data_IF_543394565386
#
_entry.id   IF_543394565386
#
_cell.length_a   1.000
_cell.length_b   1.000
_cell.length_c   1.000
_cell.angle_alpha   90.00
_cell.angle_beta   90.00
_cell.angle_gamma   90.00
#
_symmetry.space_group_name_H-M   'P 1'
#
loop_
_entity.id
_entity.type
_entity.pdbx_description
1 polymer ?
#
# COMPACT_ATOMS: atom_id res chain seq x y z
N UNK A 1 -20.94 -23.12 27.64
CA UNK A 1 -19.65 -22.46 26.84
C UNK A 1 -20.93 -20.89 26.13
N UNK A 2 -19.59 -20.07 26.54
CA UNK A 2 -20.10 -18.48 25.65
C UNK A 2 -19.35 -18.32 24.31
N UNK A 3 -19.77 -18.88 23.04
CA UNK A 3 -19.02 -18.28 21.86
C UNK A 3 -19.56 -16.78 21.58
N UNK A 4 -18.02 -16.66 20.99
CA UNK A 4 -17.61 -15.28 20.59
C UNK A 4 -17.76 -15.30 18.98
N UNK A 5 -18.12 -13.92 18.27
CA UNK A 5 -17.79 -13.64 16.95
C UNK A 5 -15.92 -12.50 17.06
N UNK A 6 -15.48 -13.50 16.33
CA UNK A 6 -14.08 -13.03 16.12
C UNK A 6 -13.98 -11.78 14.77
N UNK A 7 -13.78 -10.58 15.18
CA UNK A 7 -13.72 -9.59 13.42
C UNK A 7 -12.64 -10.05 13.07
N UNK A 8 -13.02 -10.63 11.30
CA UNK A 8 -11.66 -10.32 10.52
C UNK A 8 -10.53 -9.30 10.27
N UNK A 9 -11.03 -7.71 10.90
CA UNK A 9 -10.31 -7.08 10.35
C UNK A 9 -9.28 -6.63 11.85
N UNK A 10 -9.60 -6.80 13.09
CA UNK A 10 -9.33 -6.33 14.47
C UNK A 10 -8.80 -7.59 14.87
N UNK A 11 -8.99 -8.70 14.96
CA UNK A 11 -9.18 -9.48 16.15
C UNK A 11 -9.75 -9.34 16.78
N UNK A 12 -10.60 -8.43 17.76
CA UNK A 12 -11.33 -8.66 18.65
C UNK A 12 -12.69 -9.50 18.25
N UNK A 13 -12.80 -10.04 19.82
CA UNK A 13 -13.45 -10.86 20.22
C UNK A 13 -14.82 -10.03 20.70
N UNK A 14 -16.30 -10.36 19.76
CA UNK A 14 -16.97 -9.51 20.35
C UNK A 14 -18.34 -10.67 20.75
N UNK A 15 -19.64 -10.41 21.85
CA UNK A 15 -20.48 -10.90 21.50
C UNK A 15 -21.38 -11.10 20.48
N UNK A 16 -22.35 -12.56 20.62
CA UNK A 16 -22.94 -12.80 19.87
C UNK A 16 -24.44 -11.48 19.01
N UNK A 17 -24.71 -10.92 19.46
CA UNK A 17 -25.71 -10.15 20.18
C UNK A 17 -25.65 -8.81 18.99
N UNK A 18 -24.15 -8.64 18.61
CA UNK A 18 -23.80 -7.64 17.84
C UNK A 18 -23.59 -7.51 16.15
N UNK A 19 -23.56 -7.31 16.03
CA UNK A 19 -23.72 -7.06 14.39
C UNK A 19 -22.65 -5.87 13.51
N UNK A 20 -21.89 -5.64 14.16
CA UNK A 20 -20.78 -4.15 13.78
C UNK A 20 -19.99 -4.67 15.33
N UNK A 21 -18.70 -4.82 15.34
CA UNK A 21 -17.71 -5.09 15.82
C UNK A 21 -17.33 -3.29 16.66
N UNK A 22 -17.14 -3.49 17.92
CA UNK A 22 -17.23 -2.45 18.97
C UNK A 22 -15.76 -1.68 18.60
N UNK A 23 -14.61 -2.33 18.41
CA UNK A 23 -13.91 -1.78 17.98
C UNK A 23 -13.22 -0.33 16.45
N UNK A 24 -13.76 -1.79 15.59
CA UNK A 24 -13.62 -1.26 14.04
C UNK A 24 -14.40 -0.99 13.87
N UNK A 25 -15.74 -0.82 13.91
CA UNK A 25 -17.38 -0.75 13.20
C UNK A 25 -17.15 -1.35 12.10
N UNK A 26 -16.74 -2.44 11.59
CA UNK A 26 -16.94 -3.79 11.00
C UNK A 26 -18.00 -4.43 10.90
N UNK A 27 -18.88 -4.74 9.79
CA UNK A 27 -19.91 -5.65 10.05
C UNK A 27 -19.81 -6.98 10.08
N UNK A 28 -19.68 -7.66 11.25
CA UNK A 28 -19.79 -9.20 11.69
C UNK A 28 -20.60 -9.92 11.75
N UNK A 29 -22.00 -9.13 10.94
CA UNK A 29 -22.74 -10.40 11.53
C UNK A 29 -23.27 -11.80 10.18
N UNK A 30 -22.38 -11.62 9.67
CA UNK A 30 -21.90 -13.23 8.60
C UNK A 30 -20.99 -13.55 8.98
N UNK A 31 -19.83 -13.92 10.28
CA UNK A 31 -19.03 -13.92 11.02
C UNK A 31 -19.85 -14.88 11.87
N UNK A 32 -19.09 -16.46 11.46
CA UNK A 32 -19.93 -17.80 12.11
C UNK A 32 -19.01 -17.13 13.66
N UNK A 33 -19.68 -17.70 14.50
CA UNK A 33 -19.17 -17.94 16.31
C UNK A 33 -18.07 -19.18 16.30
N UNK A 34 -17.54 -18.15 17.07
CA UNK A 34 -16.10 -19.03 17.21
C UNK A 34 -15.79 -19.67 18.57
N UNK A 35 -15.17 -20.59 19.05
CA UNK A 35 -14.84 -20.74 20.47
C UNK A 35 -13.78 -19.54 20.69
N UNK A 36 -14.18 -19.25 22.05
CA UNK A 36 -12.55 -18.44 22.63
C UNK A 36 -11.55 -19.10 23.25
N UNK A 37 -11.46 -20.22 23.05
CA UNK A 37 -10.37 -20.73 23.08
C UNK A 37 -9.47 -21.73 21.80
N UNK A 38 -10.22 -21.40 20.49
CA UNK A 38 -10.02 -21.76 19.05
C UNK A 38 -8.67 -20.91 18.99
N UNK A 39 -7.49 -21.38 18.30
CA UNK A 39 -6.74 -20.28 17.56
C UNK A 39 -6.96 -19.68 16.58
N UNK A 40 -6.73 -18.06 16.45
CA UNK A 40 -7.33 -17.91 15.60
C UNK A 40 -7.41 -18.26 14.16
N UNK A 41 -8.65 -18.53 13.37
CA UNK A 41 -8.25 -18.66 12.12
C UNK A 41 -7.42 -18.06 11.44
N UNK A 42 -6.33 -17.91 10.93
CA UNK A 42 -5.35 -17.67 10.22
C UNK A 42 -6.47 -17.10 8.99
N UNK A 43 -6.08 -15.79 8.29
CA UNK A 43 -7.16 -14.96 7.34
C UNK A 43 -7.12 -16.50 6.26
N UNK A 44 -8.74 -16.25 6.33
CA UNK A 44 -8.99 -17.73 5.00
C UNK A 44 -8.52 -17.60 3.47
N UNK A 45 -7.64 -18.57 3.23
CA UNK A 45 -7.48 -19.16 2.03
C UNK A 45 -7.98 -18.48 1.38
N UNK A 46 -7.45 -17.57 0.36
CA UNK A 46 -8.14 -17.61 -1.02
C UNK A 46 -6.74 -18.43 -1.21
N UNK A 47 -7.30 -19.94 -1.91
CA UNK A 47 -6.38 -20.29 -2.58
C UNK A 47 -5.42 -20.11 -3.69
N UNK A 48 -4.54 -19.70 -3.10
CA UNK A 48 -3.47 -20.16 -4.22
C UNK A 48 -3.40 -20.85 -5.22
N UNK A 49 -3.28 -20.78 -6.05
CA UNK A 49 -2.89 -21.67 -6.91
C UNK A 49 -1.48 -22.60 -6.64
N UNK A 50 -1.73 -24.00 -6.28
CA UNK A 50 -0.87 -24.69 -6.21
C UNK A 50 0.74 -24.06 -7.04
N UNK A 51 1.44 -23.02 -7.03
CA UNK A 51 2.57 -23.24 -7.32
C UNK A 51 3.39 -24.54 -6.85
N UNK A 52 3.85 -25.55 -7.92
CA UNK A 52 4.70 -26.63 -7.85
C UNK A 52 5.91 -25.96 -6.84
N UNK A 53 6.61 -26.94 -5.92
CA UNK A 53 7.97 -26.35 -5.09
C UNK A 53 8.87 -26.48 -6.60
N UNK A 54 8.49 -26.81 -7.87
CA UNK A 54 9.61 -27.01 -8.71
C UNK A 54 9.85 -26.22 -9.56
N UNK A 55 10.28 -25.01 -9.27
CA UNK A 55 11.62 -24.45 -10.26
C UNK A 55 11.35 -23.04 -9.43
N UNK A 56 12.44 -23.24 -8.56
CA UNK A 56 13.43 -21.20 -7.99
C UNK A 56 13.75 -20.92 -9.39
N UNK A 57 13.54 -19.77 -10.12
CA UNK A 57 13.40 -19.63 -11.35
C UNK A 57 14.97 -19.19 -11.42
N UNK A 58 15.83 -20.01 -12.33
CA UNK A 58 16.94 -19.74 -12.16
C UNK A 58 17.41 -18.10 -11.79
N UNK A 59 18.56 -17.92 -10.89
CA UNK A 59 18.58 -16.59 -10.95
C UNK A 59 19.86 -15.97 -11.52
N UNK A 60 19.36 -16.40 -12.72
CA UNK A 60 20.24 -15.62 -14.09
C UNK A 60 19.80 -15.13 -15.05
N UNK A 61 18.28 -14.67 -14.97
CA UNK A 61 17.78 -13.65 -15.07
C UNK A 61 17.77 -12.42 -14.24
N UNK A 62 18.75 -11.17 -14.63
CA UNK A 62 18.89 -10.73 -14.10
C UNK A 62 17.75 -9.71 -15.14
N UNK A 63 16.41 -9.62 -14.87
CA UNK A 63 15.80 -8.64 -15.60
C UNK A 63 15.85 -6.78 -14.42
N UNK A 64 16.58 -6.63 -15.61
CA UNK A 64 16.72 -5.37 -15.47
C UNK A 64 15.30 -4.75 -14.35
N UNK A 65 15.00 -4.87 -13.36
CA UNK A 65 13.88 -4.43 -12.81
C UNK A 65 14.40 -2.81 -12.63
N UNK A 66 13.18 -2.44 -13.27
CA UNK A 66 13.30 -0.61 -14.03
C UNK A 66 13.04 -0.15 -12.65
N UNK A 67 13.55 0.61 -12.28
CA UNK A 67 13.90 1.43 -10.92
C UNK A 67 13.46 3.17 -11.28
N UNK A 68 12.66 3.28 -10.78
CA UNK A 68 12.26 4.46 -10.59
C UNK A 68 13.01 5.37 -9.40
N UNK A 69 14.08 6.33 -9.77
CA UNK A 69 14.86 7.10 -8.72
C UNK A 69 13.80 8.14 -8.66
N UNK A 70 13.48 8.86 -7.24
CA UNK A 70 13.48 10.26 -6.51
C UNK A 70 14.15 10.86 -5.43
N UNK A 71 14.18 12.18 -5.91
CA UNK A 71 15.24 12.97 -5.42
C UNK A 71 14.19 14.24 -4.81
N UNK A 72 14.42 14.69 -3.28
CA UNK A 72 13.84 15.91 -2.86
C UNK A 72 14.44 17.00 -3.27
N UNK A 73 13.47 18.12 -3.73
CA UNK A 73 14.06 19.44 -4.24
C UNK A 73 15.63 19.89 -3.60
N UNK A 74 15.92 19.87 -1.96
CA UNK A 74 16.85 19.80 -1.37
C UNK A 74 18.37 19.05 -1.96
N UNK A 75 17.72 18.01 -2.52
CA UNK A 75 19.07 16.60 -2.99
C UNK A 75 19.78 16.09 -1.76
N UNK A 76 18.96 16.16 -0.42
CA UNK A 76 19.51 15.49 0.64
C UNK A 76 19.24 14.21 0.67
N UNK A 77 17.95 13.66 -0.16
CA UNK A 77 17.13 12.62 0.23
C UNK A 77 17.44 11.99 -1.24
N UNK A 78 17.52 10.64 -1.56
CA UNK A 78 17.16 10.02 -2.51
C UNK A 78 16.41 8.73 -2.68
N UNK A 79 15.74 8.05 -3.70
CA UNK A 79 15.45 7.03 -3.28
C UNK A 79 14.82 6.31 -4.27
N UNK A 80 15.27 4.80 -4.48
CA UNK A 80 14.55 4.25 -5.46
C UNK A 80 13.22 3.38 -5.68
N UNK A 81 12.45 3.13 -6.22
CA UNK A 81 11.18 2.50 -5.97
C UNK A 81 10.76 1.08 -7.41
N UNK A 82 10.48 0.43 -6.78
CA UNK A 82 10.04 -1.13 -7.79
C UNK A 82 9.12 -0.95 -8.70
N UNK A 83 8.11 -1.54 -9.32
CA UNK A 83 7.32 -1.98 -9.94
C UNK A 83 6.40 -2.09 -8.35
N UNK A 84 4.89 -2.02 -8.80
CA UNK A 84 3.80 -1.99 -7.58
C UNK A 84 4.25 -1.47 -5.91
N UNK A 85 5.58 -0.36 -6.16
CA UNK A 85 5.59 0.22 -4.22
C UNK A 85 4.73 1.09 -4.53
N UNK A 86 4.61 1.08 -2.56
CA UNK A 86 3.79 2.52 -2.52
C UNK A 86 4.62 2.74 -1.78
N UNK A 87 4.31 4.47 -1.88
CA UNK A 87 4.67 5.89 -1.34
C UNK A 87 4.20 5.64 -0.33
N UNK A 88 4.97 5.95 0.91
CA UNK A 88 3.85 6.84 2.12
C UNK A 88 4.90 6.91 3.09
N UNK A 89 4.41 7.28 4.39
CA UNK A 89 5.04 7.38 5.61
C UNK A 89 5.95 6.65 6.26
N UNK A 90 5.05 5.20 5.65
CA UNK A 90 4.81 3.86 6.42
C UNK A 90 5.40 2.70 5.77
N UNK A 91 5.66 3.57 4.34
CA UNK A 91 5.93 2.45 3.36
C UNK A 91 7.21 3.02 2.31
N UNK A 92 7.16 2.83 1.24
CA UNK A 92 8.52 3.07 0.58
C UNK A 92 8.62 4.87 0.53
N UNK A 93 10.30 5.14 0.37
CA UNK A 93 10.35 6.13 0.99
C UNK A 93 10.11 6.58 2.38
N UNK A 94 10.18 5.75 3.53
CA UNK A 94 9.53 6.61 4.50
C UNK A 94 10.89 7.34 5.34
N UNK A 95 12.00 7.38 5.03
CA UNK A 95 13.31 8.32 5.42
C UNK A 95 12.53 9.57 4.91
N UNK A 96 12.27 9.63 3.72
CA UNK A 96 12.28 10.90 2.75
C UNK A 96 10.74 11.82 3.56
N UNK A 97 9.64 10.91 4.13
CA UNK A 97 8.22 11.24 4.23
C UNK A 97 8.55 11.46 5.85
N UNK A 98 9.58 11.00 6.50
CA UNK A 98 9.49 10.99 8.35
C UNK A 98 9.39 12.82 8.57
N UNK A 99 9.97 13.75 7.65
CA UNK A 99 9.59 15.09 8.14
C UNK A 99 8.78 15.69 7.32
N UNK A 100 7.65 14.85 7.28
CA UNK A 100 6.41 15.24 6.31
C UNK A 100 5.70 14.71 7.01
N UNK A 101 4.39 15.17 7.99
CA UNK A 101 3.43 14.87 8.27
C UNK A 101 1.73 14.75 7.66
N UNK A 102 2.19 15.82 6.71
CA UNK A 102 0.99 15.53 5.86
C UNK A 102 1.10 14.32 4.78
N UNK A 103 2.03 13.73 4.60
CA UNK A 103 1.69 12.32 3.95
C UNK A 103 1.11 11.05 4.65
N UNK A 104 0.38 10.36 4.12
CA UNK A 104 -0.41 9.64 4.25
C UNK A 104 0.70 8.58 4.78
N UNK A 105 0.25 7.19 4.97
CA UNK A 105 0.92 6.22 5.58
C UNK A 105 1.20 5.01 4.07
N UNK A 106 -0.02 5.17 3.30
CA UNK A 106 -0.07 5.06 2.12
C UNK A 106 -0.73 5.96 1.43
N UNK A 107 0.11 6.38 0.66
CA UNK A 107 -0.70 7.95 0.14
C UNK A 107 -0.53 7.69 -1.34
N UNK A 108 0.50 6.91 -2.18
CA UNK A 108 0.23 6.43 -3.83
C UNK A 108 1.19 5.37 -4.12
N UNK A 109 0.34 4.60 -4.92
CA UNK A 109 1.36 3.25 -5.55
C UNK A 109 1.60 3.87 -6.95
N UNK A 110 2.99 3.27 -7.11
CA UNK A 110 3.76 3.23 -8.42
C UNK A 110 3.68 1.83 -9.10
N UNK A 111 3.24 1.70 -10.28
CA UNK A 111 2.95 0.35 -11.26
C UNK A 111 4.30 0.61 -12.42
N UNK A 112 4.65 0.01 -13.45
CA UNK A 112 5.31 -0.17 -14.21
C UNK A 112 4.68 -0.91 -14.71
N UNK A 113 4.09 -0.38 -16.32
CA UNK A 113 3.23 -1.21 -17.50
C UNK A 113 3.60 -0.42 -18.64
N UNK A 114 3.32 -1.33 -19.44
CA UNK A 114 3.26 -0.68 -21.28
C UNK A 114 4.62 -0.02 -21.57
N UNK A 115 6.02 -0.12 -20.55
CA UNK A 115 7.27 0.62 -20.92
C UNK A 115 6.98 1.73 -20.44
N UNK A 116 6.03 2.37 -19.43
CA UNK A 116 5.85 3.60 -18.48
C UNK A 116 5.49 3.47 -17.43
N UNK A 117 5.82 4.35 -16.43
CA UNK A 117 5.69 4.62 -15.11
C UNK A 117 4.38 5.32 -14.83
N UNK A 118 3.55 4.54 -13.82
CA UNK A 118 2.15 5.16 -13.54
C UNK A 118 2.22 5.16 -12.25
N UNK A 119 1.62 6.20 -11.57
CA UNK A 119 1.24 6.56 -10.33
C UNK A 119 -0.05 6.69 -9.94
N UNK A 120 -0.59 6.35 -8.55
CA UNK A 120 -2.00 6.10 -8.15
C UNK A 120 -2.29 6.48 -6.77
N UNK A 121 -3.44 7.79 -6.92
CA UNK A 121 -3.62 7.81 -5.03
C UNK A 121 -4.69 6.85 -4.70
N UNK A 122 -3.72 6.45 -3.53
CA UNK A 122 -5.07 5.61 -2.85
C UNK A 122 -5.36 6.43 -2.02
N UNK A 123 -5.97 7.07 -2.08
CA UNK A 123 -7.52 7.73 -1.27
C UNK A 123 -6.21 8.67 -0.40
N UNK A 124 -5.09 9.39 -0.54
CA UNK A 124 -4.43 10.50 0.62
C UNK A 124 -5.01 11.33 0.92
N UNK A 125 -5.03 12.03 2.42
CA UNK A 125 -5.95 13.04 3.28
C UNK A 125 -5.64 14.28 2.28
N UNK A 126 -4.83 14.13 1.68
CA UNK A 126 -3.25 15.44 1.44
C UNK A 126 -3.92 16.08 -0.27
N UNK A 127 -4.26 14.68 -0.99
CA UNK A 127 -4.08 14.03 -2.18
C UNK A 127 -2.55 14.34 -3.02
N UNK A 128 -2.39 13.79 -4.07
CA UNK A 128 -1.50 13.66 -4.94
C UNK A 128 -1.02 14.44 -6.14
N UNK A 129 -0.31 15.33 -6.33
CA UNK A 129 -0.03 16.14 -7.47
C UNK A 129 1.23 15.60 -8.52
N UNK A 130 1.11 15.90 -10.09
CA UNK A 130 1.93 15.58 -10.97
C UNK A 130 1.97 16.71 -12.02
N UNK A 131 3.03 16.97 -11.42
CA UNK A 131 3.41 18.64 -12.41
C UNK A 131 2.66 19.70 -12.55
N UNK A 132 2.39 19.81 -10.57
CA UNK A 132 1.04 20.65 -10.23
C UNK A 132 -0.24 20.35 -10.45
N UNK A 133 -0.42 18.92 -11.10
CA UNK A 133 -1.87 18.55 -11.58
C UNK A 133 -2.38 17.92 -10.56
N UNK A 134 -3.38 18.10 -9.99
CA UNK A 134 -4.24 16.81 -9.01
C UNK A 134 -4.57 15.68 -9.81
N UNK A 135 -4.02 14.55 -8.61
CA UNK A 135 -4.54 13.26 -8.95
C UNK A 135 -5.85 13.39 -8.52
N UNK A 136 -6.86 12.66 -8.88
CA UNK A 136 -8.12 12.05 -8.39
C UNK A 136 -7.42 10.80 -7.37
N UNK A 137 -8.74 10.21 -6.72
CA UNK A 137 -8.45 9.17 -5.93
C UNK A 137 -8.56 7.88 -7.27
N UNK A 138 -7.81 7.38 -7.14
CA UNK A 138 -7.95 6.17 -7.93
C UNK A 138 -7.55 6.64 -9.45
N UNK A 139 -7.05 7.90 -9.61
CA UNK A 139 -6.53 8.12 -11.22
C UNK A 139 -5.21 7.34 -10.82
N UNK A 140 -4.87 6.97 -12.27
CA UNK A 140 -3.60 6.56 -13.30
C UNK A 140 -3.03 7.37 -13.73
N UNK A 141 -2.31 7.97 -13.77
CA UNK A 141 -0.95 8.91 -14.75
C UNK A 141 0.15 8.62 -14.80
N UNK A 142 0.80 8.85 -16.17
CA UNK A 142 1.81 8.41 -16.53
C UNK A 142 2.83 9.58 -15.80
N UNK A 143 4.15 9.33 -15.61
CA UNK A 143 5.16 9.61 -14.84
C UNK A 143 6.53 9.14 -15.78
N UNK A 144 7.20 10.46 -15.99
CA UNK A 144 8.72 10.53 -16.92
C UNK A 144 9.22 10.63 -15.74
N UNK A 145 10.89 10.43 -16.24
CA UNK A 145 12.45 11.40 -15.96
C UNK A 145 11.89 12.62 -16.11
N UNK A 146 12.29 13.16 -15.01
CA UNK A 146 12.05 14.87 -15.02
C UNK A 146 10.66 15.35 -14.59
N UNK A 147 9.71 14.61 -14.19
CA UNK A 147 8.37 15.05 -13.86
C UNK A 147 8.51 15.50 -12.29
N UNK A 148 7.67 16.35 -11.81
CA UNK A 148 7.52 16.11 -10.48
C UNK A 148 6.09 15.64 -9.41
N UNK A 149 6.39 14.67 -8.49
CA UNK A 149 5.76 14.48 -8.33
C UNK A 149 4.96 14.88 -6.66
N UNK A 150 4.33 15.52 -6.43
CA UNK A 150 4.22 15.98 -5.07
C UNK A 150 2.85 14.96 -4.21
N UNK A 151 3.52 14.50 -3.14
CA UNK A 151 2.82 13.85 -2.29
C UNK A 151 1.81 14.48 -0.66
N UNK A 152 1.66 15.74 -1.20
CA UNK A 152 1.05 16.84 -0.33
C UNK A 152 1.96 18.17 -0.91
N UNK A 153 0.95 19.22 -0.31
CA UNK A 153 1.80 21.10 -0.97
C UNK A 153 3.50 20.95 -0.27
N UNK A 154 3.37 20.07 0.91
CA UNK A 154 4.40 20.31 1.50
C UNK A 154 6.09 19.40 0.73
N UNK A 155 5.77 18.42 0.12
CA UNK A 155 6.37 17.07 -0.08
C UNK A 155 6.71 17.23 -1.51
N UNK A 156 7.82 17.65 -2.31
CA UNK A 156 7.92 17.72 -3.53
C UNK A 156 9.34 16.11 -3.73
N UNK A 157 8.97 16.06 -4.58
CA UNK A 157 9.39 14.82 -5.90
C UNK A 157 10.30 14.79 -6.65
N UNK A 158 11.43 14.96 -7.23
CA UNK A 158 12.28 14.85 -8.44
C UNK A 158 11.72 13.55 -8.94
N UNK A 159 11.30 12.87 -10.15
CA UNK A 159 11.55 11.91 -10.90
C UNK A 159 12.99 11.90 -12.00
N UNK A 160 13.75 11.12 -11.42
CA UNK A 160 14.93 10.40 -12.13
C UNK A 160 14.85 9.48 -12.88
N UNK A 161 15.58 9.23 -13.94
CA UNK A 161 15.66 7.81 -14.85
C UNK A 161 17.12 7.13 -14.32
#
# INVERSE_FOLDING_TARGET
MAQVKVCPSCGRKNPLTVTMCELCMVDISAVNPTDPDAPAPKSADTPAPEADPEKAPDATQVEKRKLLYFETPDGKVSFSVGSGAVLGREAEGKNCFATCPTVSRRHACLMYSDDAWTIEDLGSTNGTWVNERPLERGEKRPVKEGDTVALSRSCLLKVKG
#
